data_IF_548340361969
#
_entry.id   IF_548340361969
#
_cell.length_a   1.000
_cell.length_b   1.000
_cell.length_c   1.000
_cell.angle_alpha   90.00
_cell.angle_beta   90.00
_cell.angle_gamma   90.00
#
_symmetry.space_group_name_H-M   'P 1'
#
loop_
_entity.id
_entity.type
_entity.pdbx_description
1 polymer ?
2 non-polymer ?
3 non-polymer ?
4 water ?
#
# COMPACT_ATOMS: atom_id res chain seq x y z
N UNK A 3 -20.26 6.16 -10.55
CA UNK A 3 -20.95 5.85 -9.31
C UNK A 3 -19.99 5.35 -8.20
N UNK A 4 -18.96 4.47 -8.44
CA UNK A 4 -18.11 4.03 -7.32
C UNK A 4 -17.46 5.16 -6.52
N UNK A 5 -16.81 6.13 -7.21
CA UNK A 5 -16.15 7.28 -6.62
C UNK A 5 -17.12 8.22 -5.88
N UNK A 6 -18.30 8.51 -6.48
CA UNK A 6 -19.35 9.35 -5.88
C UNK A 6 -19.87 8.69 -4.60
N UNK A 7 -20.06 7.33 -4.63
CA UNK A 7 -20.50 6.54 -3.48
C UNK A 7 -19.41 6.56 -2.38
N UNK A 8 -18.13 6.35 -2.77
CA UNK A 8 -16.99 6.32 -1.85
C UNK A 8 -16.83 7.66 -1.14
N UNK A 9 -16.97 8.78 -1.88
CA UNK A 9 -16.91 10.14 -1.32
C UNK A 9 -18.09 10.46 -0.41
N UNK A 10 -19.29 9.95 -0.74
CA UNK A 10 -20.51 10.13 0.06
C UNK A 10 -20.28 9.46 1.43
N UNK A 11 -19.81 8.20 1.42
CA UNK A 11 -19.51 7.43 2.63
C UNK A 11 -18.38 8.11 3.46
N UNK A 12 -17.39 8.79 2.81
CA UNK A 12 -16.36 9.54 3.54
C UNK A 12 -17.03 10.63 4.40
N UNK A 13 -17.98 11.39 3.79
CA UNK A 13 -18.69 12.45 4.50
C UNK A 13 -19.42 11.86 5.70
N UNK A 14 -20.03 10.68 5.51
CA UNK A 14 -20.79 9.98 6.55
C UNK A 14 -19.86 9.51 7.72
N UNK A 15 -18.71 8.87 7.39
CA UNK A 15 -17.76 8.40 8.40
C UNK A 15 -17.17 9.62 9.13
N UNK A 16 -16.74 10.66 8.37
CA UNK A 16 -16.15 11.85 8.98
C UNK A 16 -17.15 12.50 9.97
N UNK A 17 -18.41 12.70 9.56
CA UNK A 17 -19.42 13.29 10.44
C UNK A 17 -19.66 12.42 11.69
N UNK A 18 -19.68 11.07 11.52
CA UNK A 18 -19.83 10.19 12.69
C UNK A 18 -18.64 10.35 13.65
N UNK A 19 -17.39 10.31 13.13
CA UNK A 19 -16.19 10.41 13.96
C UNK A 19 -16.12 11.74 14.73
N UNK A 20 -16.40 12.86 14.04
CA UNK A 20 -16.35 14.19 14.64
C UNK A 20 -17.51 14.41 15.62
N UNK A 21 -18.71 13.89 15.31
CA UNK A 21 -19.84 13.99 16.24
C UNK A 21 -19.60 13.13 17.48
N UNK A 22 -18.98 11.94 17.33
CA UNK A 22 -18.63 11.06 18.44
C UNK A 22 -17.68 11.82 19.40
N UNK A 23 -16.63 12.49 18.85
CA UNK A 23 -15.68 13.30 19.63
C UNK A 23 -16.38 14.41 20.42
N UNK A 24 -17.26 15.17 19.75
CA UNK A 24 -18.05 16.24 20.33
C UNK A 24 -19.00 15.74 21.46
N UNK A 25 -19.78 14.66 21.18
CA UNK A 25 -20.84 14.13 22.06
C UNK A 25 -20.41 13.11 23.12
N UNK A 26 -19.34 12.35 22.86
CA UNK A 26 -18.89 11.33 23.79
C UNK A 26 -17.50 11.55 24.35
N UNK A 27 -16.66 12.38 23.70
CA UNK A 27 -15.27 12.60 24.15
C UNK A 27 -14.99 14.01 24.64
N UNK A 28 -16.04 14.82 24.80
CA UNK A 28 -15.97 16.19 25.32
C UNK A 28 -15.13 17.17 24.46
N UNK A 29 -15.06 16.96 23.12
CA UNK A 29 -14.27 17.86 22.28
C UNK A 29 -14.89 19.20 22.03
N UNK A 30 -14.08 20.26 22.15
CA UNK A 30 -14.50 21.63 21.86
C UNK A 30 -14.55 21.87 20.32
N UNK A 31 -15.45 22.76 19.80
CA UNK A 31 -15.52 23.01 18.35
C UNK A 31 -14.21 23.36 17.66
N UNK A 32 -13.35 24.19 18.29
CA UNK A 32 -12.05 24.55 17.68
C UNK A 32 -11.22 23.31 17.36
N UNK A 33 -11.17 22.33 18.29
CA UNK A 33 -10.43 21.09 18.04
C UNK A 33 -11.15 20.20 17.06
N UNK A 34 -12.51 20.18 17.06
CA UNK A 34 -13.28 19.39 16.07
C UNK A 34 -12.95 19.85 14.66
N UNK A 35 -13.00 21.18 14.41
CA UNK A 35 -12.68 21.72 13.09
C UNK A 35 -11.22 21.45 12.72
N UNK A 36 -10.32 21.54 13.72
CA UNK A 36 -8.89 21.22 13.53
C UNK A 36 -8.72 19.73 13.07
N UNK A 37 -9.46 18.79 13.67
CA UNK A 37 -9.37 17.39 13.27
C UNK A 37 -10.03 17.13 11.92
N UNK A 38 -11.13 17.84 11.62
CA UNK A 38 -11.80 17.76 10.32
C UNK A 38 -10.80 18.13 9.20
N UNK A 39 -10.09 19.27 9.38
CA UNK A 39 -9.09 19.74 8.42
C UNK A 39 -7.91 18.73 8.29
N UNK A 40 -7.39 18.22 9.45
CA UNK A 40 -6.30 17.24 9.48
C UNK A 40 -6.70 15.96 8.73
N UNK A 41 -7.92 15.46 8.97
CA UNK A 41 -8.47 14.25 8.34
C UNK A 41 -8.56 14.45 6.80
N UNK A 42 -9.06 15.62 6.36
CA UNK A 42 -9.18 15.96 4.95
C UNK A 42 -7.81 16.01 4.28
N UNK A 43 -6.83 16.69 4.91
CA UNK A 43 -5.45 16.85 4.42
C UNK A 43 -4.73 15.51 4.27
N UNK A 44 -4.92 14.62 5.24
CA UNK A 44 -4.21 13.35 5.24
C UNK A 44 -4.89 12.25 4.46
N UNK A 45 -6.25 12.19 4.46
CA UNK A 45 -6.98 11.08 3.85
C UNK A 45 -7.47 11.31 2.42
N UNK A 46 -7.56 12.58 2.01
CA UNK A 46 -8.03 12.94 0.68
C UNK A 46 -6.87 13.44 -0.23
N UNK A 47 -7.08 13.35 -1.54
CA UNK A 47 -6.11 13.83 -2.52
C UNK A 47 -5.37 12.78 -3.32
N UNK A 48 -5.46 11.53 -2.88
CA UNK A 48 -4.81 10.41 -3.56
C UNK A 48 -5.69 9.79 -4.63
N UNK A 49 -5.33 8.60 -5.10
CA UNK A 49 -6.09 7.93 -6.16
C UNK A 49 -7.20 7.03 -5.60
N UNK A 50 -7.10 6.63 -4.29
CA UNK A 50 -8.06 5.73 -3.61
C UNK A 50 -8.09 4.31 -4.21
N UNK A 51 -6.99 3.90 -4.83
CA UNK A 51 -6.91 2.58 -5.45
C UNK A 51 -7.21 1.44 -4.47
N UNK A 52 -6.68 1.53 -3.23
CA UNK A 52 -6.94 0.52 -2.19
C UNK A 52 -8.42 0.49 -1.79
N UNK A 53 -8.99 1.66 -1.48
CA UNK A 53 -10.39 1.79 -1.11
C UNK A 53 -11.36 1.36 -2.19
N UNK A 54 -11.15 1.83 -3.43
CA UNK A 54 -12.04 1.48 -4.54
C UNK A 54 -11.99 0.00 -4.88
N UNK A 55 -10.83 -0.69 -4.64
CA UNK A 55 -10.67 -2.13 -4.90
C UNK A 55 -11.69 -2.92 -4.05
N UNK A 56 -11.94 -2.49 -2.78
CA UNK A 56 -12.90 -3.15 -1.89
C UNK A 56 -14.31 -3.10 -2.49
N UNK A 57 -14.71 -1.92 -3.02
CA UNK A 57 -16.00 -1.69 -3.68
C UNK A 57 -16.16 -2.63 -4.88
N UNK A 58 -15.15 -2.66 -5.79
CA UNK A 58 -15.11 -3.52 -6.99
C UNK A 58 -15.21 -5.02 -6.68
N UNK A 59 -14.62 -5.47 -5.58
CA UNK A 59 -14.66 -6.87 -5.17
C UNK A 59 -16.09 -7.24 -4.70
N UNK A 60 -16.68 -6.42 -3.81
CA UNK A 60 -18.04 -6.63 -3.29
C UNK A 60 -19.12 -6.71 -4.39
N UNK A 61 -19.06 -5.78 -5.38
CA UNK A 61 -20.02 -5.71 -6.48
C UNK A 61 -19.98 -6.96 -7.37
N UNK A 62 -18.77 -7.50 -7.57
CA UNK A 62 -18.53 -8.70 -8.35
C UNK A 62 -19.12 -9.93 -7.66
N UNK A 63 -19.09 -9.94 -6.32
CA UNK A 63 -19.56 -11.08 -5.52
C UNK A 63 -21.06 -11.07 -5.24
N UNK A 64 -21.76 -9.94 -5.47
CA UNK A 64 -23.22 -9.87 -5.33
C UNK A 64 -23.94 -10.08 -6.67
N UNK A 65 -23.23 -9.81 -7.79
CA UNK A 65 -23.74 -9.91 -9.15
C UNK A 65 -23.49 -11.28 -9.78
N UNK A 66 -22.36 -11.90 -9.42
CA UNK A 66 -21.88 -13.13 -10.03
C UNK A 66 -21.63 -14.26 -9.03
N UNK A 77 -33.48 -6.42 -2.02
CA UNK A 77 -32.21 -5.75 -2.26
C UNK A 77 -31.59 -5.08 -1.05
N UNK A 78 -31.98 -5.52 0.17
CA UNK A 78 -31.46 -4.99 1.44
C UNK A 78 -30.02 -5.45 1.68
N UNK A 79 -29.66 -6.64 1.16
CA UNK A 79 -28.33 -7.22 1.27
C UNK A 79 -27.32 -6.48 0.38
N UNK A 80 -27.72 -6.12 -0.87
CA UNK A 80 -26.86 -5.41 -1.83
C UNK A 80 -26.37 -4.06 -1.29
N UNK A 81 -27.32 -3.17 -0.93
CA UNK A 81 -27.07 -1.83 -0.40
C UNK A 81 -26.13 -1.87 0.81
N UNK A 82 -26.34 -2.86 1.68
CA UNK A 82 -25.58 -3.12 2.90
C UNK A 82 -24.15 -3.55 2.55
N UNK A 83 -23.99 -4.52 1.61
CA UNK A 83 -22.69 -5.03 1.16
C UNK A 83 -21.84 -3.90 0.57
N UNK A 84 -22.41 -3.06 -0.34
CA UNK A 84 -21.70 -1.92 -0.94
C UNK A 84 -21.35 -0.83 0.08
N UNK A 85 -22.25 -0.59 1.08
CA UNK A 85 -21.97 0.40 2.13
C UNK A 85 -20.78 -0.08 2.98
N UNK A 86 -20.81 -1.36 3.37
CA UNK A 86 -19.77 -2.07 4.12
C UNK A 86 -18.44 -2.03 3.36
N UNK A 87 -18.49 -2.21 2.02
CA UNK A 87 -17.31 -2.15 1.13
C UNK A 87 -16.64 -0.77 1.19
N UNK A 88 -17.46 0.29 1.23
CA UNK A 88 -17.00 1.68 1.34
C UNK A 88 -16.32 1.98 2.67
N UNK A 89 -16.90 1.49 3.81
CA UNK A 89 -16.34 1.68 5.15
C UNK A 89 -14.96 0.95 5.23
N UNK A 90 -14.88 -0.30 4.71
CA UNK A 90 -13.62 -1.07 4.67
C UNK A 90 -12.58 -0.36 3.86
N UNK A 91 -13.01 0.19 2.73
CA UNK A 91 -12.20 0.99 1.84
C UNK A 91 -11.61 2.19 2.56
N UNK A 92 -12.44 2.90 3.37
CA UNK A 92 -11.91 4.03 4.11
C UNK A 92 -11.00 3.60 5.24
N UNK A 93 -11.24 2.40 5.84
CA UNK A 93 -10.31 1.86 6.86
C UNK A 93 -8.89 1.75 6.26
N UNK A 94 -8.77 1.21 5.02
CA UNK A 94 -7.47 1.08 4.33
C UNK A 94 -6.85 2.45 3.99
N UNK A 95 -7.65 3.38 3.44
CA UNK A 95 -7.21 4.75 3.13
C UNK A 95 -6.73 5.50 4.37
N UNK A 96 -7.42 5.34 5.51
CA UNK A 96 -6.98 5.95 6.80
C UNK A 96 -5.69 5.25 7.30
N UNK A 97 -5.55 3.92 7.07
CA UNK A 97 -4.33 3.19 7.46
C UNK A 97 -3.14 3.75 6.64
N UNK A 98 -3.36 3.96 5.35
CA UNK A 98 -2.37 4.51 4.41
C UNK A 98 -2.00 5.93 4.89
N UNK A 99 -3.01 6.75 5.23
CA UNK A 99 -2.83 8.11 5.79
C UNK A 99 -1.91 8.03 7.04
N UNK A 100 -2.20 7.07 7.94
CA UNK A 100 -1.40 6.82 9.16
C UNK A 100 0.08 6.55 8.80
N UNK A 101 0.36 5.64 7.84
CA UNK A 101 1.74 5.35 7.42
C UNK A 101 2.45 6.55 6.84
N UNK A 102 1.78 7.36 6.01
CA UNK A 102 2.40 8.57 5.43
C UNK A 102 2.77 9.59 6.50
N UNK A 103 1.90 9.78 7.54
CA UNK A 103 2.23 10.73 8.63
C UNK A 103 3.46 10.15 9.35
N UNK A 104 3.46 8.82 9.63
CA UNK A 104 4.58 8.19 10.33
C UNK A 104 5.87 8.38 9.50
N UNK A 105 5.78 8.22 8.15
CA UNK A 105 6.93 8.41 7.24
C UNK A 105 7.39 9.87 7.27
N UNK A 106 6.46 10.83 7.36
CA UNK A 106 6.80 12.26 7.40
C UNK A 106 7.50 12.68 8.68
N UNK A 107 7.24 11.99 9.81
CA UNK A 107 7.92 12.23 11.09
C UNK A 107 9.35 11.68 10.96
N UNK A 108 9.51 10.46 10.35
CA UNK A 108 10.77 9.72 10.09
C UNK A 108 11.78 10.54 9.29
N UNK A 109 11.28 11.43 8.39
CA UNK A 109 12.08 12.29 7.51
C UNK A 109 11.44 13.67 7.34
N UNK A 124 10.27 21.87 22.90
CA UNK A 124 8.81 21.63 23.01
C UNK A 124 8.10 21.95 21.69
N UNK A 125 8.45 21.20 20.62
CA UNK A 125 7.87 21.40 19.29
C UNK A 125 6.47 20.81 19.15
N UNK A 126 5.46 21.69 19.22
CA UNK A 126 4.04 21.33 19.13
C UNK A 126 3.68 20.79 17.72
N UNK A 127 4.45 21.11 16.65
CA UNK A 127 4.18 20.56 15.30
C UNK A 127 4.49 19.07 15.27
N UNK A 128 5.63 18.64 15.86
CA UNK A 128 6.07 17.25 15.97
C UNK A 128 5.11 16.48 16.91
N UNK A 129 4.69 17.11 18.02
CA UNK A 129 3.73 16.53 18.97
C UNK A 129 2.43 16.29 18.25
N UNK A 130 1.97 17.27 17.44
CA UNK A 130 0.73 17.13 16.70
C UNK A 130 0.84 16.10 15.59
N UNK A 131 1.99 15.97 14.91
CA UNK A 131 2.16 14.96 13.86
C UNK A 131 2.09 13.55 14.49
N UNK A 132 2.77 13.34 15.63
CA UNK A 132 2.72 12.04 16.35
C UNK A 132 1.27 11.77 16.73
N UNK A 133 0.58 12.78 17.29
CA UNK A 133 -0.82 12.64 17.68
C UNK A 133 -1.70 12.29 16.48
N UNK A 134 -1.47 12.96 15.33
CA UNK A 134 -2.20 12.68 14.08
C UNK A 134 -2.05 11.20 13.69
N UNK A 135 -0.83 10.67 13.83
CA UNK A 135 -0.52 9.29 13.46
C UNK A 135 -1.37 8.32 14.26
N UNK A 136 -1.44 8.56 15.58
CA UNK A 136 -2.23 7.76 16.52
C UNK A 136 -3.73 7.85 16.21
N UNK A 137 -4.27 9.07 15.99
CA UNK A 137 -5.68 9.29 15.66
C UNK A 137 -6.10 8.59 14.38
N UNK A 138 -5.34 8.72 13.29
CA UNK A 138 -5.67 8.08 12.01
C UNK A 138 -5.82 6.56 12.13
N UNK A 139 -4.91 5.93 12.87
CA UNK A 139 -4.99 4.49 13.08
C UNK A 139 -6.18 4.16 13.99
N UNK A 140 -6.35 4.90 15.11
CA UNK A 140 -7.50 4.66 16.00
C UNK A 140 -8.82 4.79 15.25
N UNK A 141 -8.88 5.74 14.30
CA UNK A 141 -10.09 5.97 13.49
C UNK A 141 -10.51 4.75 12.65
N UNK A 142 -9.55 3.91 12.24
CA UNK A 142 -9.85 2.69 11.48
C UNK A 142 -10.64 1.75 12.40
N UNK A 143 -10.25 1.65 13.68
CA UNK A 143 -10.98 0.83 14.66
C UNK A 143 -12.35 1.45 14.98
N UNK A 144 -12.39 2.76 15.26
CA UNK A 144 -13.64 3.45 15.65
C UNK A 144 -14.73 3.31 14.56
N UNK A 145 -14.37 3.52 13.26
CA UNK A 145 -15.34 3.41 12.17
C UNK A 145 -15.83 1.97 11.97
N UNK A 146 -14.93 0.97 12.16
CA UNK A 146 -15.28 -0.45 12.06
C UNK A 146 -16.24 -0.84 13.19
N UNK A 147 -15.90 -0.49 14.45
CA UNK A 147 -16.69 -0.81 15.65
C UNK A 147 -18.10 -0.23 15.61
N UNK A 148 -18.28 0.89 14.93
CA UNK A 148 -19.58 1.51 14.80
C UNK A 148 -20.38 0.94 13.62
N UNK A 149 -19.86 1.05 12.38
CA UNK A 149 -20.58 0.63 11.17
C UNK A 149 -20.84 -0.88 11.08
N UNK A 150 -19.97 -1.69 11.69
CA UNK A 150 -20.05 -3.16 11.67
C UNK A 150 -20.37 -3.75 13.05
N UNK A 151 -20.85 -2.92 13.98
CA UNK A 151 -21.21 -3.26 15.36
C UNK A 151 -22.00 -4.58 15.53
N UNK A 152 -23.00 -4.80 14.66
CA UNK A 152 -23.88 -5.98 14.72
C UNK A 152 -23.49 -7.11 13.76
N UNK A 153 -22.51 -6.87 12.86
CA UNK A 153 -22.02 -7.82 11.88
C UNK A 153 -21.29 -9.00 12.52
N UNK A 154 -21.55 -10.25 12.06
CA UNK A 154 -20.85 -11.42 12.63
C UNK A 154 -19.37 -11.46 12.23
N UNK A 155 -19.02 -10.77 11.13
CA UNK A 155 -17.66 -10.72 10.61
C UNK A 155 -16.75 -9.69 11.32
N UNK A 156 -17.31 -8.84 12.23
CA UNK A 156 -16.51 -7.80 12.92
C UNK A 156 -15.19 -8.34 13.53
N UNK A 157 -15.23 -9.45 14.29
CA UNK A 157 -14.05 -10.03 14.94
C UNK A 157 -12.98 -10.47 13.93
N UNK A 158 -13.40 -11.20 12.87
CA UNK A 158 -12.48 -11.67 11.81
C UNK A 158 -11.91 -10.50 11.02
N UNK A 159 -12.74 -9.50 10.73
CA UNK A 159 -12.30 -8.32 9.99
C UNK A 159 -11.22 -7.59 10.79
N UNK A 160 -11.45 -7.36 12.11
CA UNK A 160 -10.52 -6.68 13.02
C UNK A 160 -9.20 -7.44 13.10
N UNK A 161 -9.28 -8.79 13.26
CA UNK A 161 -8.10 -9.65 13.35
C UNK A 161 -7.23 -9.63 12.08
N UNK A 162 -7.85 -9.74 10.88
CA UNK A 162 -7.13 -9.71 9.61
C UNK A 162 -6.51 -8.34 9.35
N UNK A 163 -7.26 -7.26 9.64
CA UNK A 163 -6.77 -5.90 9.51
C UNK A 163 -5.56 -5.65 10.42
N UNK A 164 -5.64 -6.05 11.71
CA UNK A 164 -4.54 -5.89 12.68
C UNK A 164 -3.31 -6.69 12.28
N UNK A 165 -3.52 -7.91 11.74
CA UNK A 165 -2.41 -8.74 11.33
C UNK A 165 -1.69 -8.12 10.12
N UNK A 166 -2.45 -7.52 9.17
CA UNK A 166 -1.86 -6.86 8.00
C UNK A 166 -1.12 -5.59 8.41
N UNK A 167 -1.68 -4.84 9.37
CA UNK A 167 -1.03 -3.64 9.90
C UNK A 167 0.31 -4.04 10.56
N UNK A 168 0.31 -5.10 11.38
CA UNK A 168 1.53 -5.62 11.98
C UNK A 168 2.55 -6.02 10.89
N UNK A 169 2.10 -6.78 9.86
CA UNK A 169 2.93 -7.21 8.73
C UNK A 169 3.67 -5.99 8.13
N UNK A 170 2.91 -4.89 7.92
CA UNK A 170 3.45 -3.65 7.34
C UNK A 170 4.57 -3.02 8.20
N UNK A 171 4.40 -2.99 9.54
CA UNK A 171 5.41 -2.45 10.47
C UNK A 171 6.66 -3.35 10.41
N UNK A 172 6.46 -4.66 10.31
CA UNK A 172 7.59 -5.60 10.18
C UNK A 172 8.35 -5.31 8.86
N UNK A 173 7.63 -5.06 7.78
CA UNK A 173 8.21 -4.74 6.47
C UNK A 173 8.99 -3.43 6.51
N UNK A 174 8.47 -2.48 7.27
CA UNK A 174 9.14 -1.19 7.46
C UNK A 174 10.47 -1.40 8.19
N UNK A 175 10.52 -2.32 9.16
CA UNK A 175 11.77 -2.64 9.86
C UNK A 175 12.80 -3.22 8.85
N UNK A 176 12.37 -4.23 8.06
CA UNK A 176 13.20 -4.86 7.03
C UNK A 176 13.76 -3.82 6.08
N UNK A 177 12.94 -2.84 5.69
CA UNK A 177 13.29 -1.77 4.76
C UNK A 177 14.35 -0.80 5.27
N UNK A 178 14.05 -0.18 6.39
CA UNK A 178 14.83 0.84 7.09
C UNK A 178 16.20 0.31 7.57
N UNK A 179 16.31 -1.01 7.78
CA UNK A 179 17.56 -1.61 8.26
C UNK A 179 18.28 -2.44 7.23
N UNK A 180 17.80 -2.43 5.97
CA UNK A 180 18.36 -3.26 4.87
C UNK A 180 19.85 -3.07 4.60
N UNK A 181 20.31 -1.83 4.77
CA UNK A 181 21.68 -1.36 4.55
C UNK A 181 22.55 -1.47 5.84
N UNK A 182 21.96 -2.05 6.90
CA UNK A 182 22.59 -2.27 8.21
C UNK A 182 22.35 -3.73 8.67
N UNK A 183 22.57 -4.00 10.00
CA UNK A 183 22.44 -5.24 10.80
C UNK A 183 23.59 -5.39 11.80
N UNK A 199 26.36 -4.86 2.20
CA UNK A 199 25.36 -5.15 1.17
C UNK A 199 24.90 -6.62 1.19
N UNK A 200 25.08 -7.32 2.35
CA UNK A 200 24.73 -8.74 2.50
C UNK A 200 23.27 -9.02 2.25
N UNK A 201 22.39 -8.06 2.61
CA UNK A 201 20.95 -8.22 2.43
C UNK A 201 20.46 -7.67 1.11
N UNK A 202 21.40 -7.24 0.22
CA UNK A 202 21.06 -6.75 -1.11
C UNK A 202 20.97 -7.94 -2.05
N UNK A 203 19.89 -8.72 -1.85
CA UNK A 203 19.58 -9.89 -2.65
C UNK A 203 18.16 -9.74 -3.14
N UNK A 204 17.81 -10.51 -4.20
CA UNK A 204 16.47 -10.47 -4.79
C UNK A 204 15.44 -11.10 -3.82
N UNK A 205 15.82 -12.19 -3.12
CA UNK A 205 14.94 -12.83 -2.15
C UNK A 205 14.60 -11.87 -0.99
N UNK A 206 15.59 -11.08 -0.53
CA UNK A 206 15.36 -10.10 0.53
C UNK A 206 14.57 -8.90 0.02
N UNK A 207 14.82 -8.50 -1.25
CA UNK A 207 14.10 -7.40 -1.88
C UNK A 207 12.62 -7.78 -1.89
N UNK A 208 12.31 -9.06 -2.26
CA UNK A 208 10.94 -9.60 -2.28
C UNK A 208 10.33 -9.63 -0.87
N UNK A 209 11.13 -9.98 0.16
CA UNK A 209 10.66 -9.98 1.56
C UNK A 209 10.23 -8.55 1.95
N UNK A 210 11.04 -7.53 1.60
CA UNK A 210 10.72 -6.14 1.91
C UNK A 210 9.41 -5.74 1.23
N UNK A 211 9.31 -5.97 -0.09
CA UNK A 211 8.11 -5.59 -0.87
C UNK A 211 6.84 -6.25 -0.34
N UNK A 212 6.88 -7.58 -0.14
CA UNK A 212 5.76 -8.39 0.36
C UNK A 212 5.21 -7.78 1.67
N UNK A 213 6.07 -7.61 2.67
CA UNK A 213 5.65 -7.14 3.99
C UNK A 213 5.34 -5.66 4.06
N UNK A 214 6.24 -4.83 3.51
CA UNK A 214 6.11 -3.38 3.58
C UNK A 214 4.97 -2.82 2.72
N UNK A 215 4.71 -3.46 1.56
CA UNK A 215 3.75 -2.90 0.63
C UNK A 215 2.61 -3.83 0.17
N UNK A 216 2.94 -5.03 -0.34
CA UNK A 216 2.00 -5.97 -0.96
C UNK A 216 0.81 -6.37 -0.09
N UNK A 217 1.06 -6.75 1.20
CA UNK A 217 -0.02 -7.19 2.10
C UNK A 217 -1.14 -6.13 2.28
N UNK A 218 -0.79 -4.87 2.57
CA UNK A 218 -1.80 -3.81 2.81
C UNK A 218 -2.34 -3.16 1.53
N UNK A 219 -1.52 -3.11 0.45
CA UNK A 219 -1.92 -2.46 -0.81
C UNK A 219 -2.70 -3.38 -1.76
N UNK A 220 -2.30 -4.65 -1.85
CA UNK A 220 -2.95 -5.58 -2.78
C UNK A 220 -3.79 -6.61 -2.08
N UNK A 221 -3.26 -7.28 -1.04
CA UNK A 221 -4.01 -8.36 -0.40
C UNK A 221 -5.18 -7.89 0.46
N UNK A 222 -4.95 -6.93 1.35
CA UNK A 222 -5.96 -6.41 2.27
C UNK A 222 -7.25 -5.91 1.53
N UNK A 223 -7.17 -5.07 0.47
CA UNK A 223 -8.43 -4.65 -0.20
C UNK A 223 -9.22 -5.83 -0.75
N UNK A 224 -8.51 -6.85 -1.31
CA UNK A 224 -9.11 -8.07 -1.85
C UNK A 224 -9.82 -8.85 -0.74
N UNK A 225 -9.15 -9.08 0.40
CA UNK A 225 -9.68 -9.80 1.56
C UNK A 225 -10.92 -9.11 2.17
N UNK A 226 -10.87 -7.76 2.33
CA UNK A 226 -11.98 -6.99 2.91
C UNK A 226 -13.24 -7.05 2.06
N UNK A 227 -13.07 -7.02 0.74
CA UNK A 227 -14.17 -7.16 -0.21
C UNK A 227 -14.85 -8.51 -0.11
N UNK A 228 -14.07 -9.57 0.22
CA UNK A 228 -14.54 -10.93 0.44
C UNK A 228 -15.28 -11.06 1.76
N UNK A 229 -14.75 -10.42 2.84
CA UNK A 229 -15.34 -10.45 4.18
C UNK A 229 -16.75 -9.88 4.18
N UNK A 230 -16.93 -8.63 3.67
CA UNK A 230 -18.23 -7.94 3.59
C UNK A 230 -19.25 -8.72 2.74
N UNK A 231 -18.77 -9.47 1.74
CA UNK A 231 -19.59 -10.30 0.85
C UNK A 231 -19.90 -11.67 1.45
N UNK A 232 -19.33 -11.99 2.65
CA UNK A 232 -19.47 -13.28 3.36
C UNK A 232 -19.01 -14.41 2.42
N UNK A 233 -17.97 -14.14 1.62
CA UNK A 233 -17.47 -15.06 0.61
C UNK A 233 -15.99 -15.44 0.77
N UNK A 234 -15.43 -15.24 1.96
CA UNK A 234 -14.04 -15.57 2.28
C UNK A 234 -13.68 -17.07 2.10
N UNK A 235 -14.48 -18.08 2.55
CA UNK A 235 -14.04 -19.48 2.36
C UNK A 235 -14.24 -20.06 0.96
N UNK A 236 -14.90 -19.30 0.05
CA UNK A 236 -15.21 -19.72 -1.32
C UNK A 236 -14.04 -19.53 -2.32
N UNK A 237 -12.90 -18.96 -1.87
CA UNK A 237 -11.74 -18.64 -2.71
C UNK A 237 -10.46 -19.35 -2.25
N UNK A 238 -9.54 -19.63 -3.22
CA UNK A 238 -8.24 -20.23 -2.93
C UNK A 238 -7.35 -19.09 -2.48
N UNK A 239 -7.13 -19.02 -1.15
CA UNK A 239 -6.34 -17.97 -0.48
C UNK A 239 -4.88 -18.00 -0.90
N UNK A 240 -4.35 -19.19 -1.19
CA UNK A 240 -2.97 -19.40 -1.60
C UNK A 240 -2.61 -18.67 -2.88
N UNK A 241 -3.43 -18.86 -3.92
CA UNK A 241 -3.30 -18.22 -5.23
C UNK A 241 -3.52 -16.68 -5.12
N UNK A 242 -4.48 -16.26 -4.26
CA UNK A 242 -4.79 -14.85 -4.01
C UNK A 242 -3.59 -14.15 -3.35
N UNK A 243 -3.00 -14.78 -2.29
CA UNK A 243 -1.82 -14.25 -1.58
C UNK A 243 -0.68 -14.12 -2.58
N UNK A 244 -0.42 -15.18 -3.36
CA UNK A 244 0.59 -15.23 -4.41
C UNK A 244 0.39 -14.13 -5.44
N UNK A 245 -0.86 -13.89 -5.91
CA UNK A 245 -1.19 -12.81 -6.84
C UNK A 245 -0.87 -11.43 -6.23
N UNK A 246 -1.27 -11.20 -4.97
CA UNK A 246 -1.02 -9.93 -4.27
C UNK A 246 0.48 -9.62 -4.20
N UNK A 247 1.30 -10.63 -3.83
CA UNK A 247 2.76 -10.52 -3.74
C UNK A 247 3.39 -10.19 -5.09
N UNK A 248 2.92 -10.84 -6.16
CA UNK A 248 3.42 -10.63 -7.52
C UNK A 248 3.09 -9.24 -8.04
N UNK A 249 1.84 -8.78 -7.85
CA UNK A 249 1.38 -7.44 -8.25
C UNK A 249 2.17 -6.36 -7.49
N UNK A 250 2.38 -6.55 -6.17
CA UNK A 250 3.19 -5.67 -5.33
C UNK A 250 4.63 -5.59 -5.84
N UNK A 251 5.21 -6.73 -6.16
CA UNK A 251 6.58 -6.80 -6.73
C UNK A 251 6.65 -6.02 -8.10
N UNK A 252 5.69 -6.27 -9.01
CA UNK A 252 5.61 -5.59 -10.33
C UNK A 252 5.57 -4.07 -10.10
N UNK A 253 4.68 -3.59 -9.23
CA UNK A 253 4.55 -2.16 -8.93
C UNK A 253 5.85 -1.58 -8.36
N UNK A 254 6.49 -2.25 -7.37
CA UNK A 254 7.71 -1.75 -6.73
C UNK A 254 8.92 -1.65 -7.67
N UNK A 255 9.10 -2.64 -8.56
CA UNK A 255 10.20 -2.68 -9.55
C UNK A 255 10.04 -1.47 -10.47
N UNK A 256 8.81 -1.22 -10.92
CA UNK A 256 8.48 -0.07 -11.76
C UNK A 256 8.74 1.21 -10.97
N UNK A 257 8.29 1.25 -9.69
CA UNK A 257 8.48 2.42 -8.81
C UNK A 257 9.96 2.74 -8.63
N UNK A 258 10.79 1.69 -8.43
CA UNK A 258 12.24 1.80 -8.25
C UNK A 258 12.95 2.34 -9.47
N UNK A 259 12.60 1.84 -10.66
CA UNK A 259 13.21 2.28 -11.92
C UNK A 259 12.85 3.74 -12.18
N UNK A 260 11.58 4.11 -11.94
CA UNK A 260 11.07 5.48 -12.09
C UNK A 260 11.70 6.44 -11.08
N UNK A 261 11.95 5.97 -9.83
CA UNK A 261 12.58 6.79 -8.78
C UNK A 261 13.95 7.29 -9.24
N UNK A 262 14.73 6.42 -9.93
CA UNK A 262 16.06 6.73 -10.40
C UNK A 262 16.10 7.51 -11.74
N UNK A 263 15.27 7.09 -12.73
CA UNK A 263 15.32 7.63 -14.09
C UNK A 263 14.20 8.61 -14.51
N UNK A 264 13.05 8.61 -13.84
CA UNK A 264 11.96 9.54 -14.18
C UNK A 264 12.24 10.90 -13.49
N UNK A 265 12.44 12.00 -14.28
CA UNK A 265 12.72 13.32 -13.68
C UNK A 265 11.63 13.85 -12.73
N UNK A 266 12.02 14.66 -11.71
CA UNK A 266 11.04 15.11 -10.67
C UNK A 266 9.72 15.70 -11.14
N UNK A 267 9.69 16.48 -12.25
CA UNK A 267 8.46 17.10 -12.76
C UNK A 267 7.47 16.06 -13.31
N UNK A 268 8.00 14.93 -13.84
CA UNK A 268 7.23 13.82 -14.41
C UNK A 268 6.89 12.78 -13.34
N UNK A 269 7.81 12.55 -12.38
CA UNK A 269 7.65 11.59 -11.26
C UNK A 269 6.69 12.11 -10.18
N UNK A 270 6.69 13.41 -9.94
CA UNK A 270 5.84 14.05 -8.94
C UNK A 270 6.47 14.16 -7.57
N UNK A 271 7.76 13.76 -7.48
CA UNK A 271 8.61 13.80 -6.28
C UNK A 271 10.08 13.77 -6.68
N UNK A 272 10.97 14.07 -5.73
CA UNK A 272 12.41 14.01 -5.97
C UNK A 272 12.85 12.60 -5.57
N UNK A 273 13.39 11.84 -6.53
CA UNK A 273 13.89 10.48 -6.31
C UNK A 273 15.16 10.50 -5.47
N UNK A 274 15.13 9.79 -4.34
CA UNK A 274 16.22 9.79 -3.35
C UNK A 274 16.69 8.35 -2.95
N UNK A 275 16.30 7.30 -3.69
CA UNK A 275 16.70 5.92 -3.35
C UNK A 275 18.22 5.72 -3.26
N UNK A 276 18.98 6.32 -4.18
CA UNK A 276 20.44 6.19 -4.20
C UNK A 276 21.05 6.84 -2.94
N UNK A 277 20.67 8.11 -2.67
CA UNK A 277 21.13 8.88 -1.51
C UNK A 277 20.81 8.15 -0.22
N UNK A 278 19.61 7.58 -0.16
CA UNK A 278 19.10 6.90 1.02
C UNK A 278 19.63 5.48 1.17
N UNK A 279 20.42 5.00 0.19
CA UNK A 279 21.01 3.67 0.16
C UNK A 279 19.91 2.61 0.32
N UNK A 280 18.83 2.77 -0.44
CA UNK A 280 17.72 1.82 -0.37
C UNK A 280 18.07 0.46 -1.02
N UNK A 281 17.43 -0.60 -0.53
CA UNK A 281 17.59 -1.92 -1.12
C UNK A 281 16.58 -1.98 -2.27
N UNK A 282 16.93 -1.32 -3.38
CA UNK A 282 16.07 -1.22 -4.54
C UNK A 282 16.31 -2.34 -5.55
N UNK A 283 15.34 -2.56 -6.46
CA UNK A 283 15.51 -3.56 -7.49
C UNK A 283 16.77 -3.24 -8.32
N UNK A 284 17.04 -1.93 -8.59
CA UNK A 284 18.22 -1.56 -9.39
C UNK A 284 19.52 -1.97 -8.70
N UNK A 285 19.68 -1.66 -7.40
CA UNK A 285 20.86 -2.02 -6.60
C UNK A 285 21.12 -3.54 -6.54
N UNK A 286 20.08 -4.35 -6.19
CA UNK A 286 20.22 -5.82 -6.11
C UNK A 286 20.56 -6.46 -7.50
N UNK A 287 19.92 -5.97 -8.61
CA UNK A 287 20.18 -6.47 -9.98
C UNK A 287 21.59 -6.09 -10.42
N UNK A 288 22.00 -4.84 -10.15
CA UNK A 288 23.34 -4.36 -10.48
C UNK A 288 24.45 -5.21 -9.80
N UNK A 289 24.27 -5.53 -8.51
CA UNK A 289 25.31 -6.26 -7.77
C UNK A 289 25.55 -7.67 -8.30
N UNK A 290 24.51 -8.31 -8.85
CA UNK A 290 24.62 -9.65 -9.40
C UNK A 290 25.42 -9.63 -10.72
N UNK A 291 25.34 -8.51 -11.48
CA UNK A 291 25.98 -8.48 -12.78
C UNK A 291 27.26 -7.57 -12.92
N UNK A 292 27.65 -6.81 -11.89
CA UNK A 292 28.84 -5.94 -11.94
C UNK A 292 30.16 -6.70 -11.69
N UNK A 293 31.29 -6.13 -12.19
CA UNK A 293 32.65 -6.68 -11.98
C UNK A 293 33.13 -6.26 -10.58
N UNK A 294 34.23 -6.87 -10.08
CA UNK A 294 34.76 -6.53 -8.75
C UNK A 294 35.06 -5.03 -8.56
N UNK A 295 35.72 -4.39 -9.56
CA UNK A 295 36.03 -2.97 -9.50
C UNK A 295 34.80 -2.10 -9.62
N UNK A 296 33.78 -2.52 -10.43
CA UNK A 296 32.49 -1.81 -10.57
C UNK A 296 31.72 -1.89 -9.24
N UNK A 297 31.73 -3.08 -8.57
CA UNK A 297 31.09 -3.29 -7.26
C UNK A 297 31.77 -2.37 -6.25
N UNK A 298 33.11 -2.30 -6.31
CA UNK A 298 33.94 -1.44 -5.46
C UNK A 298 33.57 0.04 -5.70
N UNK A 299 33.30 0.42 -6.97
CA UNK A 299 32.89 1.77 -7.37
C UNK A 299 31.45 2.06 -6.88
N UNK A 300 30.55 1.06 -6.99
CA UNK A 300 29.17 1.15 -6.50
C UNK A 300 29.18 1.37 -4.98
N UNK A 301 29.97 0.54 -4.25
CA UNK A 301 30.08 0.60 -2.79
C UNK A 301 30.65 1.93 -2.27
N UNK A 302 31.64 2.51 -2.98
CA UNK A 302 32.23 3.76 -2.57
C UNK A 302 31.29 4.98 -2.79
N UNK A 303 30.30 4.86 -3.71
CA UNK A 303 29.41 5.95 -4.13
C UNK A 303 27.92 5.84 -3.70
N UNK A 304 27.47 4.67 -3.23
CA UNK A 304 26.09 4.48 -2.82
C UNK A 304 25.83 5.06 -1.42
N UNK A 305 24.60 5.58 -1.21
CA UNK A 305 24.18 6.12 0.08
C UNK A 305 24.78 7.46 0.42
N UNK A 306 25.11 8.26 -0.60
CA UNK A 306 25.66 9.60 -0.40
C UNK A 306 24.78 10.66 -1.05
N UNK A 307 24.66 11.79 -0.37
CA UNK A 307 23.92 12.96 -0.85
C UNK A 307 24.66 13.68 -1.97
N UNK A 308 26.00 13.50 -2.06
CA UNK A 308 26.84 14.16 -3.07
C UNK A 308 26.41 13.84 -4.51
N UNK A 309 26.05 14.90 -5.26
CA UNK A 309 25.55 14.95 -6.64
C UNK A 309 26.32 14.08 -7.62
N UNK A 310 27.66 14.13 -7.56
CA UNK A 310 28.58 13.38 -8.41
C UNK A 310 28.54 11.89 -8.11
N UNK A 311 28.39 11.52 -6.82
CA UNK A 311 28.32 10.13 -6.39
C UNK A 311 27.01 9.45 -6.84
N UNK A 312 25.89 10.20 -6.79
CA UNK A 312 24.55 9.78 -7.25
C UNK A 312 24.58 9.58 -8.76
N UNK A 313 25.19 10.54 -9.49
CA UNK A 313 25.37 10.46 -10.93
C UNK A 313 26.23 9.24 -11.31
N UNK A 314 27.28 8.95 -10.51
CA UNK A 314 28.16 7.80 -10.75
C UNK A 314 27.34 6.50 -10.68
N UNK A 315 26.44 6.40 -9.68
CA UNK A 315 25.56 5.24 -9.49
C UNK A 315 24.62 5.09 -10.70
N UNK A 316 23.96 6.20 -11.12
CA UNK A 316 23.10 6.23 -12.31
C UNK A 316 23.83 5.76 -13.56
N UNK A 317 25.09 6.21 -13.74
CA UNK A 317 25.96 5.86 -14.86
C UNK A 317 26.23 4.35 -14.84
N UNK A 318 26.51 3.78 -13.65
CA UNK A 318 26.74 2.34 -13.47
C UNK A 318 25.51 1.53 -13.86
N UNK A 319 24.29 1.93 -13.39
CA UNK A 319 23.02 1.29 -13.74
C UNK A 319 22.79 1.30 -15.27
N UNK A 320 23.05 2.45 -15.93
CA UNK A 320 22.92 2.65 -17.38
C UNK A 320 23.87 1.75 -18.17
N UNK A 321 25.15 1.70 -17.76
CA UNK A 321 26.20 0.92 -18.40
C UNK A 321 26.00 -0.58 -18.20
N UNK A 322 25.23 -0.97 -17.16
CA UNK A 322 24.88 -2.36 -16.88
C UNK A 322 23.56 -2.76 -17.58
N UNK A 323 22.97 -1.84 -18.37
CA UNK A 323 21.71 -2.03 -19.13
C UNK A 323 20.53 -2.45 -18.21
N UNK A 324 20.39 -1.80 -17.05
CA UNK A 324 19.35 -2.18 -16.10
C UNK A 324 17.94 -1.85 -16.59
N UNK A 325 17.78 -0.80 -17.43
CA UNK A 325 16.48 -0.42 -18.00
C UNK A 325 16.00 -1.45 -19.01
N UNK A 326 16.94 -2.10 -19.69
CA UNK A 326 16.67 -3.17 -20.63
C UNK A 326 16.20 -4.41 -19.87
N UNK A 327 16.91 -4.76 -18.78
CA UNK A 327 16.61 -5.90 -17.89
C UNK A 327 15.27 -5.72 -17.18
N UNK A 328 14.90 -4.46 -16.92
CA UNK A 328 13.64 -4.06 -16.30
C UNK A 328 12.42 -4.54 -17.11
N UNK A 329 12.43 -4.30 -18.44
CA UNK A 329 11.39 -4.71 -19.39
C UNK A 329 11.16 -6.23 -19.31
N UNK A 330 12.25 -7.02 -19.34
CA UNK A 330 12.18 -8.48 -19.32
C UNK A 330 11.70 -9.01 -17.96
N UNK A 331 12.14 -8.40 -16.85
CA UNK A 331 11.73 -8.81 -15.49
C UNK A 331 10.20 -8.65 -15.32
N UNK A 332 9.68 -7.49 -15.69
CA UNK A 332 8.27 -7.11 -15.61
C UNK A 332 7.38 -8.00 -16.47
N UNK A 333 7.83 -8.33 -17.68
CA UNK A 333 7.09 -9.19 -18.59
C UNK A 333 6.90 -10.57 -17.98
N UNK A 334 7.95 -11.13 -17.33
CA UNK A 334 7.91 -12.46 -16.72
C UNK A 334 6.97 -12.47 -15.51
N UNK A 335 6.92 -11.36 -14.74
CA UNK A 335 6.04 -11.22 -13.59
C UNK A 335 4.59 -11.17 -14.12
N UNK A 336 4.36 -10.41 -15.21
CA UNK A 336 3.05 -10.25 -15.85
C UNK A 336 2.50 -11.61 -16.33
N UNK A 337 3.38 -12.45 -16.91
CA UNK A 337 3.05 -13.80 -17.40
C UNK A 337 2.49 -14.65 -16.22
N UNK A 338 3.18 -14.59 -15.05
CA UNK A 338 2.83 -15.32 -13.81
C UNK A 338 1.48 -14.85 -13.23
N UNK A 339 1.23 -13.51 -13.24
CA UNK A 339 -0.01 -12.88 -12.77
C UNK A 339 -1.19 -13.39 -13.61
N UNK A 340 -1.07 -13.27 -14.95
CA UNK A 340 -2.06 -13.68 -15.95
C UNK A 340 -2.44 -15.17 -15.79
N UNK A 341 -1.47 -16.02 -15.42
CA UNK A 341 -1.67 -17.46 -15.23
C UNK A 341 -2.45 -17.75 -13.96
N UNK A 342 -2.07 -17.11 -12.84
CA UNK A 342 -2.69 -17.34 -11.54
C UNK A 342 -4.14 -16.87 -11.47
N UNK A 343 -4.50 -15.80 -12.22
CA UNK A 343 -5.88 -15.28 -12.28
C UNK A 343 -6.80 -16.39 -12.86
N UNK A 344 -6.29 -17.13 -13.84
CA UNK A 344 -7.02 -18.22 -14.47
C UNK A 344 -7.34 -19.33 -13.46
N UNK A 345 -6.34 -19.70 -12.62
CA UNK A 345 -6.50 -20.70 -11.55
C UNK A 345 -7.60 -20.26 -10.55
N UNK A 346 -7.62 -18.97 -10.22
CA UNK A 346 -8.60 -18.35 -9.33
C UNK A 346 -10.02 -18.39 -9.92
N UNK A 347 -10.14 -18.12 -11.24
CA UNK A 347 -11.40 -18.08 -11.99
C UNK A 347 -12.07 -19.48 -12.11
N UNK A 348 -11.31 -20.57 -11.97
CA UNK A 348 -11.83 -21.94 -12.03
C UNK A 348 -12.87 -22.25 -10.93
N UNK A 349 -12.66 -21.71 -9.72
CA UNK A 349 -13.53 -21.91 -8.56
C UNK A 349 -14.22 -20.62 -8.11
N UNK A 350 -13.61 -19.45 -8.44
CA UNK A 350 -14.09 -18.13 -8.05
C UNK A 350 -14.10 -17.17 -9.27
N UNK A 351 -15.14 -17.24 -10.15
CA UNK A 351 -15.13 -16.42 -11.38
C UNK A 351 -15.27 -14.91 -11.17
N UNK A 352 -16.33 -14.47 -10.46
CA UNK A 352 -16.55 -13.06 -10.16
C UNK A 352 -15.38 -12.37 -9.49
N UNK A 353 -14.72 -13.07 -8.54
CA UNK A 353 -13.57 -12.58 -7.78
C UNK A 353 -12.36 -12.34 -8.69
N UNK A 354 -12.04 -13.30 -9.57
CA UNK A 354 -10.94 -13.22 -10.55
C UNK A 354 -11.06 -12.00 -11.47
N UNK A 355 -12.30 -11.60 -11.81
CA UNK A 355 -12.59 -10.43 -12.64
C UNK A 355 -12.24 -9.14 -11.86
N UNK A 356 -12.51 -9.11 -10.53
CA UNK A 356 -12.12 -7.94 -9.73
C UNK A 356 -10.60 -7.92 -9.53
N UNK A 357 -9.94 -9.12 -9.49
CA UNK A 357 -8.48 -9.22 -9.37
C UNK A 357 -7.82 -8.74 -10.67
N UNK A 358 -8.53 -8.96 -11.82
CA UNK A 358 -8.12 -8.58 -13.17
C UNK A 358 -8.09 -7.06 -13.30
N UNK A 359 -9.16 -6.37 -12.77
CA UNK A 359 -9.30 -4.90 -12.72
C UNK A 359 -8.17 -4.31 -11.87
N UNK A 360 -7.91 -4.88 -10.66
CA UNK A 360 -6.84 -4.43 -9.77
C UNK A 360 -5.49 -4.46 -10.49
N UNK A 361 -5.21 -5.55 -11.24
CA UNK A 361 -4.02 -5.74 -12.05
C UNK A 361 -3.91 -4.71 -13.18
N UNK A 362 -5.01 -4.44 -13.88
CA UNK A 362 -5.05 -3.44 -14.94
C UNK A 362 -4.60 -2.06 -14.47
N UNK A 363 -4.93 -1.71 -13.20
CA UNK A 363 -4.53 -0.45 -12.55
C UNK A 363 -3.01 -0.39 -12.27
N UNK A 364 -2.36 -1.58 -12.09
CA UNK A 364 -0.93 -1.72 -11.82
C UNK A 364 -0.13 -1.81 -13.15
N UNK A 365 -0.63 -2.61 -14.12
CA UNK A 365 0.00 -2.84 -15.41
C UNK A 365 -0.11 -1.61 -16.32
X LIG B 1 0.40 16.86 9.14
X LIG B 1 0.74 17.78 10.24
X LIG B 1 -1.37 16.89 9.05
X LIG B 1 0.65 15.25 9.81
X LIG C 1 -6.46 25.80 14.65
X LIG C 1 -6.30 25.85 13.24
X LIG C 1 -5.35 25.02 15.32
X LIG C 1 -5.53 25.06 16.72
X LIG C 1 -5.01 23.93 17.40
X LIG C 1 -6.08 23.27 18.21
X LIG C 1 -5.59 22.11 18.85
X LIG D 1 12.17 -0.71 -1.92
X LIG D 1 11.22 -1.44 -1.08
X LIG D 1 13.53 -0.34 -0.87
X LIG D 1 11.53 0.94 -2.02
#
# INVERSE_FOLDING_TARGET
GPMPMQMFMQVYDEIQMFLLEELELKFDMDPNRVRYLRKMMDTTCLGGKYNRGLTVIDVAESLLSLSPNNNGEEDDGARRKRVLHDACVCGWMIEFLQAHYLVEDDIMDNSVTRRGKPCWYRHPDVTVQCAINDGLLLKSWTHMMAMHFFADRPFLQDLLCRFNRVDYTTAVGQLYDVTSMFDSNKLDPDVSQPTTTDFAEFTLSNYKRIVKYKTAYYTYLLPLVMGLIVSEALPTVDMGVTEELAMLMGEYFQVQDDVMDCFTPPERLGKVGTDIQDAKCSWLAVTFLAKASSAQVAEFKANYGSGDSEKVATVRRLYEEADLQGDYVAYEAAVAEQVKELIEKLRLCSPGFAASVETLWGKTYKRQK
DMS S O C1 C2
PEG C1 O1 C2 O2 C3 C4 O4
DMS S O C1 C2
#
